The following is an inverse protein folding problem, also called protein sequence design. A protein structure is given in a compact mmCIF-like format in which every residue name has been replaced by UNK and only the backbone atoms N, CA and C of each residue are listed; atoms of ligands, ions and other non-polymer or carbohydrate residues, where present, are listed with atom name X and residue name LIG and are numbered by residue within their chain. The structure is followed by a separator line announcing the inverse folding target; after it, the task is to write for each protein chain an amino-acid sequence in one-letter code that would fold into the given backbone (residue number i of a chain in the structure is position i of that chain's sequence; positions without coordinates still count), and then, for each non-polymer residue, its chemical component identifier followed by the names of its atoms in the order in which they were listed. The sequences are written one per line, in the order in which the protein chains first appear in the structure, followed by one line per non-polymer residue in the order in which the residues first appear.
data_IF_080988465609
#
_entry.id   IF_080988465609
#
_cell.length_a   1.000
_cell.length_b   1.000
_cell.length_c   1.000
_cell.angle_alpha   90.00
_cell.angle_beta   90.00
_cell.angle_gamma   90.00
#
_symmetry.space_group_name_H-M   'P 1'
#
loop_
_entity.id
_entity.type
_entity.pdbx_description
1 polymer ?
#
# COMPACT_ATOMS: atom_id res chain seq x y z
N UNK A 1 30.68 3.54 11.14
CA UNK A 1 29.62 4.38 10.10
C UNK A 1 27.96 4.32 10.75
N UNK A 2 28.14 5.50 10.99
CA UNK A 2 27.12 6.66 12.17
C UNK A 2 25.86 6.20 11.44
N UNK A 3 25.22 6.28 12.77
CA UNK A 3 23.29 5.72 12.44
C UNK A 3 22.83 6.79 11.42
N UNK A 4 22.81 7.94 11.53
CA UNK A 4 22.23 8.92 10.44
C UNK A 4 22.41 8.57 8.92
N UNK A 5 23.68 7.49 8.65
CA UNK A 5 23.58 7.33 7.45
C UNK A 5 22.73 6.00 7.26
N UNK A 6 22.18 5.14 8.29
CA UNK A 6 21.23 4.36 8.48
C UNK A 6 19.88 4.98 8.44
N UNK A 7 19.35 5.78 9.09
CA UNK A 7 18.31 6.17 9.05
C UNK A 7 17.93 7.14 7.67
N UNK A 8 18.96 7.56 7.21
CA UNK A 8 18.63 8.06 5.06
C UNK A 8 18.51 7.01 4.24
N UNK A 9 18.77 5.68 4.81
CA UNK A 9 18.34 4.43 4.14
C UNK A 9 17.28 3.77 4.41
N UNK A 10 16.29 4.23 5.12
CA UNK A 10 15.29 3.54 5.69
C UNK A 10 13.73 4.56 4.68
N UNK A 11 13.11 3.23 3.81
CA UNK A 11 12.43 4.11 2.82
C UNK A 11 11.24 4.31 3.61
N UNK A 12 10.79 4.45 4.99
CA UNK A 12 9.83 4.95 5.68
C UNK A 12 10.36 6.34 5.70
N UNK A 13 11.56 7.19 5.68
CA UNK A 13 11.63 8.49 5.37
C UNK A 13 11.49 9.15 4.25
N UNK A 14 10.97 8.12 3.22
CA UNK A 14 10.73 9.32 1.62
C UNK A 14 9.07 8.72 1.99
N UNK A 15 8.19 8.75 3.10
CA UNK A 15 6.59 8.97 3.14
C UNK A 15 6.55 10.31 3.64
N UNK A 16 5.41 11.08 2.78
CA UNK A 16 5.29 12.80 2.89
C UNK A 16 5.01 12.47 4.07
N UNK A 17 5.01 13.78 5.15
CA UNK A 17 4.28 14.17 6.03
C UNK A 17 2.39 13.32 6.19
N UNK A 18 1.69 13.35 6.79
CA UNK A 18 0.65 12.35 6.61
C UNK A 18 -0.49 13.01 6.19
N UNK A 19 -0.34 14.79 6.49
CA UNK A 19 -1.59 15.63 6.04
C UNK A 19 -1.17 16.03 5.11
N UNK A 20 -0.20 15.64 4.10
CA UNK A 20 0.24 16.24 3.16
C UNK A 20 -0.08 15.05 1.33
N UNK A 21 -0.56 14.00 1.94
CA UNK A 21 -1.01 12.77 1.44
C UNK A 21 -2.63 12.65 1.54
N UNK A 22 -3.89 12.53 0.66
CA UNK A 22 -5.22 12.26 0.36
C UNK A 22 -5.19 11.23 1.12
N UNK A 23 -4.70 9.98 1.97
CA UNK A 23 -4.69 8.40 2.40
C UNK A 23 -5.67 8.88 3.68
N UNK A 24 -6.46 7.56 4.15
CA UNK A 24 -6.76 7.74 5.15
C UNK A 24 -5.96 7.28 6.14
N UNK A 25 -5.74 7.69 7.99
CA UNK A 25 -4.69 7.13 9.05
C UNK A 25 -4.49 6.44 8.84
N UNK A 26 -5.49 5.21 8.70
CA UNK A 26 -4.89 4.05 8.93
C UNK A 26 -4.33 3.07 7.73
N UNK A 27 -4.61 3.56 6.86
CA UNK A 27 -3.77 3.51 5.36
C UNK A 27 -2.26 4.16 5.49
N UNK A 28 -1.91 5.19 5.93
CA UNK A 28 -0.87 5.65 6.17
C UNK A 28 -0.27 4.95 7.31
N UNK A 29 -0.24 4.51 8.32
CA UNK A 29 0.42 3.49 9.26
C UNK A 29 0.54 1.90 9.09
N UNK A 30 -0.57 1.74 8.13
CA UNK A 30 -0.08 0.70 7.32
C UNK A 30 0.87 0.59 6.55
N UNK A 31 1.06 1.76 5.70
CA UNK A 31 2.28 2.06 4.39
C UNK A 31 3.16 1.83 5.61
N UNK A 32 3.77 2.67 6.48
CA UNK A 32 4.93 2.51 7.27
C UNK A 32 5.36 0.82 7.54
N UNK A 33 4.58 0.44 8.25
CA UNK A 33 4.37 -1.34 8.65
C UNK A 33 4.73 -2.10 7.35
N UNK A 34 4.32 -2.17 6.39
CA UNK A 34 4.70 -2.36 4.94
C UNK A 34 6.31 -2.12 4.78
N UNK A 35 6.54 -1.36 4.83
CA UNK A 35 8.16 -0.42 4.74
C UNK A 35 9.24 -1.50 5.40
N UNK A 36 8.96 -1.24 7.04
CA UNK A 36 9.15 -2.09 7.81
C UNK A 36 9.17 -3.36 7.72
N UNK A 37 8.54 -3.99 7.16
CA UNK A 37 8.57 -5.09 6.89
C UNK A 37 9.55 -5.82 5.79
N UNK A 38 9.59 -4.60 4.55
CA UNK A 38 10.03 -4.64 4.01
C UNK A 38 11.85 -4.65 3.43
N UNK A 39 11.94 -3.68 4.23
CA UNK A 39 13.60 -3.08 4.63
C UNK A 39 14.46 -4.24 4.75
N UNK A 40 14.67 -5.33 5.76
CA UNK A 40 15.22 -5.88 6.25
C UNK A 40 15.45 -7.36 4.75
N UNK A 41 13.85 -7.33 3.80
CA UNK A 41 14.81 -8.65 3.20
C UNK A 41 15.62 -7.71 1.93
N UNK A 42 16.70 -9.18 1.53
CA UNK A 42 17.14 -8.84 0.40
C UNK A 42 16.43 -8.67 -0.70
N UNK A 43 15.16 -8.75 -1.23
CA UNK A 43 14.37 -9.07 -2.52
C UNK A 43 14.00 -7.42 -2.74
N UNK A 44 14.19 -6.72 -1.68
CA UNK A 44 13.97 -4.91 -2.15
C UNK A 44 15.11 -4.42 -1.77
N UNK A 45 15.86 -4.91 -1.93
CA UNK A 45 17.26 -4.25 -2.00
C UNK A 45 17.77 -3.05 -3.44
N UNK A 46 16.93 -3.83 -4.13
CA UNK A 46 17.53 -2.92 -5.19
C UNK A 46 16.60 -2.01 -5.60
N UNK A 47 15.46 -1.49 -5.21
CA UNK A 47 14.68 -0.87 -5.22
C UNK A 47 14.63 0.02 -5.29
N UNK A 48 14.05 1.29 -5.67
CA UNK A 48 14.25 2.84 -5.14
C UNK A 48 13.48 3.24 -3.85
N UNK A 49 13.78 3.69 -2.96
CA UNK A 49 12.85 4.19 -1.76
C UNK A 49 12.38 4.66 -2.06
N UNK A 50 11.65 5.60 -2.63
CA UNK A 50 10.73 6.32 -3.01
C UNK A 50 10.01 5.59 -4.09
N UNK A 51 10.44 4.53 -4.74
CA UNK A 51 9.49 3.79 -5.57
C UNK A 51 9.17 2.86 -4.50
N UNK A 52 9.05 2.37 -3.21
CA UNK A 52 8.93 1.22 -2.45
C UNK A 52 8.35 2.20 -1.64
N UNK A 53 8.16 3.43 -0.99
CA UNK A 53 7.15 4.42 -0.24
C UNK A 53 5.93 4.65 -0.75
N UNK A 54 6.24 4.89 -2.47
CA UNK A 54 4.99 5.10 -3.13
C UNK A 54 4.06 3.91 -3.68
N UNK A 55 5.01 2.71 -3.83
CA UNK A 55 3.79 1.65 -3.49
C UNK A 55 3.45 1.44 -2.45
N UNK A 56 3.99 1.17 -1.13
CA UNK A 56 3.34 1.10 0.05
C UNK A 56 1.97 1.91 0.17
N UNK A 57 2.01 3.01 0.12
CA UNK A 57 1.23 3.77 0.30
C UNK A 57 -0.28 3.70 -0.80
N UNK A 58 0.29 3.12 -1.87
CA UNK A 58 -0.88 2.77 -2.99
C UNK A 58 -1.84 1.86 -2.38
N UNK A 59 -0.70 0.55 -1.98
CA UNK A 59 -1.13 -0.82 -1.50
C UNK A 59 -2.15 -0.57 -0.52
N UNK A 60 -2.06 0.18 0.44
CA UNK A 60 -2.38 1.14 1.85
C UNK A 60 -3.65 1.62 1.08
N UNK A 61 -4.04 2.62 0.76
CA UNK A 61 -5.10 3.05 0.34
C UNK A 61 -5.60 2.28 -0.48
N UNK A 62 -5.46 1.39 -1.90
CA UNK A 62 -6.30 0.74 -1.92
C UNK A 62 -7.28 -0.06 -0.79
N UNK A 63 -6.45 -0.63 -0.36
CA UNK A 63 -6.89 -1.86 0.67
C UNK A 63 -7.70 -1.06 1.81
N UNK A 64 -7.39 -0.02 2.18
CA UNK A 64 -8.33 0.41 2.99
C UNK A 64 -9.86 1.22 2.72
N UNK A 65 -9.60 2.16 1.39
CA UNK A 65 -10.44 3.33 0.39
C UNK A 65 -11.95 1.99 0.07
N UNK A 66 -12.83 2.08 0.48
CA UNK A 66 -14.12 1.70 -0.31
C UNK A 66 -14.39 2.66 -1.44
N UNK A 67 -14.23 4.39 -0.82
CA UNK A 67 -14.51 5.28 -1.61
C UNK A 67 -13.19 6.81 -1.43
N UNK A 68 -12.93 6.96 -2.77
CA UNK A 68 -12.37 7.89 -3.06
C UNK A 68 -10.55 7.51 -3.00
N UNK A 69 -10.40 6.64 -3.66
CA UNK A 69 -8.74 6.07 -3.97
C UNK A 69 -8.04 6.98 -4.39
N UNK A 70 -6.62 7.32 -4.19
CA UNK A 70 -5.66 8.26 -4.27
C UNK A 70 -4.87 7.61 -5.41
N UNK A 71 -4.89 7.94 -6.76
CA UNK A 71 -4.54 7.49 -8.07
C UNK A 71 -2.98 7.26 -7.69
N UNK A 72 -2.33 6.27 -8.36
CA UNK A 72 -0.86 6.12 -8.49
C UNK A 72 -0.06 7.00 -9.13
N UNK A 73 -0.61 8.31 -9.48
CA UNK A 73 -0.02 9.29 -10.48
C UNK A 73 -0.11 10.10 -8.84
N UNK A 74 -1.21 10.90 -8.27
CA UNK A 74 -0.77 11.37 -6.99
C UNK A 74 0.11 11.12 -6.00
N UNK A 75 0.00 9.62 -5.83
CA UNK A 75 1.02 9.43 -4.54
C UNK A 75 2.74 9.72 -5.38
N UNK A 76 2.56 9.31 -6.53
CA UNK A 76 3.93 9.28 -7.38
C UNK A 76 4.12 10.58 -7.25
N UNK A 77 3.88 11.78 -7.39
CA UNK A 77 3.87 13.36 -7.31
C UNK A 77 4.24 13.59 -5.89
N UNK A 78 3.27 13.08 -4.12
CA UNK A 78 3.76 13.38 -3.59
C UNK A 78 4.90 12.94 -2.58
N UNK A 79 5.32 11.74 -3.31
CA UNK A 79 6.56 10.84 -2.88
C UNK A 79 7.84 11.28 -3.28
N UNK A 80 7.83 11.76 -5.12
CA UNK A 80 8.42 11.97 -5.78
C UNK A 80 9.09 10.84 -6.39
N UNK A 81 8.37 9.77 -6.96
CA UNK A 81 8.38 8.68 -7.98
C UNK A 81 7.61 8.77 -8.98
N UNK A 82 7.65 7.68 -9.83
CA UNK A 82 6.81 7.49 -11.11
C UNK A 82 5.69 6.44 -10.73
N UNK A 83 4.57 6.72 -11.56
CA UNK A 83 3.66 5.70 -11.83
C UNK A 83 4.25 4.22 -12.30
N UNK A 84 4.77 4.33 -12.73
CA UNK A 84 5.54 2.97 -13.45
C UNK A 84 6.10 2.51 -12.66
N UNK A 85 7.03 2.93 -11.09
CA UNK A 85 8.20 2.60 -10.17
C UNK A 85 6.96 1.90 -8.90
N UNK A 86 5.92 2.51 -9.01
CA UNK A 86 4.80 2.66 -8.07
C UNK A 86 4.34 0.92 -8.03
N UNK A 87 3.69 0.63 -9.85
CA UNK A 87 2.91 -0.23 -10.33
C UNK A 87 3.90 -1.22 -10.50
N UNK A 88 5.25 -1.50 -10.60
CA UNK A 88 6.55 -2.49 -10.83
C UNK A 88 6.51 -3.53 -9.48
N UNK A 89 6.10 -2.65 -8.40
CA UNK A 89 7.14 -3.03 -6.75
C UNK A 89 5.44 -3.64 -6.12
N UNK A 90 4.13 -3.10 -6.77
CA UNK A 90 3.06 -3.26 -5.59
C UNK A 90 2.85 -4.61 -5.93
N UNK A 91 2.93 -5.09 -6.43
CA UNK A 91 2.86 -7.15 -6.61
C UNK A 91 3.14 -7.57 -5.56
N UNK A 92 4.74 -7.40 -5.66
CA UNK A 92 5.61 -8.32 -4.62
C UNK A 92 5.08 -7.61 -3.66
N UNK A 93 5.35 -6.20 -3.05
CA UNK A 93 4.78 -5.83 -1.46
C UNK A 93 3.39 -5.83 -0.93
N UNK A 94 2.68 -6.22 -1.76
CA UNK A 94 1.44 -6.81 -1.39
C UNK A 94 1.32 -8.48 -1.10
N UNK A 95 2.03 -9.02 -1.95
CA UNK A 95 2.80 -10.25 -1.35
C UNK A 95 3.13 -10.74 0.18
N UNK A 96 4.29 -9.51 0.43
CA UNK A 96 5.00 -9.65 1.66
C UNK A 96 3.79 -8.86 2.57
N UNK A 97 2.64 -8.45 2.50
CA UNK A 97 1.55 -7.95 3.10
C UNK A 97 0.90 -8.98 3.69
N UNK A 98 0.21 -10.11 2.96
CA UNK A 98 -0.32 -11.25 3.03
C UNK A 98 0.61 -12.14 3.62
N UNK A 99 1.76 -12.00 3.65
CA UNK A 99 2.49 -13.10 4.27
C UNK A 99 3.26 -12.91 5.33
N UNK A 100 3.47 -11.89 5.77
CA UNK A 100 4.86 -11.39 6.91
C UNK A 100 3.49 -10.05 7.63
N UNK A 101 2.61 -9.82 7.42
CA UNK A 101 2.01 -8.34 8.74
C UNK A 101 0.65 -9.08 9.19
N UNK A 102 0.72 -8.97 10.57
CA UNK A 102 -0.58 -9.53 10.92
C UNK A 102 -1.56 -8.15 10.74
N UNK A 103 -2.34 -9.03 9.83
CA UNK A 103 -3.62 -8.10 9.26
C UNK A 103 -4.83 -7.79 10.35
N UNK A 104 -4.96 -8.52 11.46
CA UNK A 104 -5.78 -8.60 12.58
C UNK A 104 -5.76 -7.13 13.27
N UNK A 105 -4.33 -6.55 13.54
CA UNK A 105 -4.42 -5.48 13.75
C UNK A 105 -5.01 -3.82 12.98
N UNK A 106 -5.56 -4.49 11.93
CA UNK A 106 -5.59 -3.51 10.52
C UNK A 106 -6.69 -3.99 10.16
N UNK A 107 -8.26 -4.02 10.90
CA UNK A 107 -9.54 -4.27 10.92
C UNK A 107 -10.27 -3.34 9.45
N UNK A 108 -9.66 -2.47 9.16
CA UNK A 108 -10.20 -1.72 7.62
C UNK A 108 -9.03 -2.37 6.36
N UNK A 109 -8.35 -2.92 6.55
CA UNK A 109 -7.47 -3.30 5.44
C UNK A 109 -8.38 -4.51 5.24
N UNK A 110 -8.47 -5.14 3.54
CA UNK A 110 -9.51 -5.62 2.90
C UNK A 110 -8.04 -6.74 2.29
N UNK A 111 -7.99 -7.95 3.17
CA UNK A 111 -6.91 -8.98 2.76
C UNK A 111 -7.49 -9.65 1.25
N UNK A 112 -8.90 -9.29 0.82
CA UNK A 112 -8.64 -9.72 -0.73
C UNK A 112 -8.30 -8.94 -1.83
N UNK A 113 -8.16 -7.54 -1.19
CA UNK A 113 -7.94 -6.49 -2.57
C UNK A 113 -6.13 -6.85 -1.95
N UNK A 114 -5.11 -7.06 -1.30
CA UNK A 114 -4.18 -7.16 -1.09
C UNK A 114 -3.71 -8.88 -1.99
N UNK A 115 -4.71 -9.72 -1.58
CA UNK A 115 -4.49 -10.65 -2.30
C UNK A 115 -4.73 -10.85 -3.88
N UNK A 116 -5.57 -9.60 -5.01
CA UNK A 116 -5.39 -8.99 -5.78
C UNK A 116 -4.34 -8.85 -5.68
N UNK A 117 -3.77 -7.50 -5.85
CA UNK A 117 -2.79 -7.28 -5.89
C UNK A 117 -1.38 -7.67 -5.64
N UNK A 118 -1.36 -8.72 -4.99
CA UNK A 118 -0.41 -10.07 -5.21
C UNK A 118 -0.42 -10.56 -6.17
N UNK A 119 -1.51 -11.10 -6.76
CA UNK A 119 -1.49 -11.83 -8.11
C UNK A 119 -1.38 -11.02 -9.42
N UNK A 120 -0.63 -9.28 -9.21
CA UNK A 120 -0.86 -8.20 -10.13
C UNK A 120 -2.05 -8.07 -10.87
N UNK A 121 -3.25 -8.31 -10.42
CA UNK A 121 -4.38 -8.43 -10.81
C UNK A 121 -4.92 -6.84 -10.63
N UNK A 122 -6.25 -6.62 -11.59
CA UNK A 122 -6.75 -5.31 -11.30
C UNK A 122 -7.82 -5.53 -10.51
N UNK A 123 -7.43 -4.48 -9.45
CA UNK A 123 -8.52 -4.79 -8.04
C UNK A 123 -10.22 -3.72 -8.25
N UNK A 124 -10.10 -3.31 -9.54
CA UNK A 124 -11.46 -2.75 -9.79
C UNK A 124 -12.81 -3.86 -10.07
N UNK A 125 -11.65 -5.34 -10.70
CA UNK A 125 -12.61 -6.48 -10.25
C UNK A 125 -12.95 -6.81 -8.77
N UNK A 126 -12.18 -6.62 -8.16
CA UNK A 126 -12.79 -7.45 -6.63
C UNK A 126 -13.30 -6.43 -5.96
N UNK A 127 -13.31 -4.95 -6.22
CA UNK A 127 -14.21 -3.34 -5.59
C UNK A 127 -15.58 -3.67 -6.49
N UNK A 128 -15.51 -3.76 -8.41
CA UNK A 128 -17.10 -4.29 -8.38
C UNK A 128 -17.92 -5.64 -7.67
N UNK A 129 -16.98 -6.56 -7.77
CA UNK A 129 -17.70 -7.90 -7.10
C UNK A 129 -18.43 -7.45 -5.47
N UNK A 130 -17.04 -6.92 -5.29
CA UNK A 130 -17.95 -6.45 -3.63
C UNK A 130 -19.04 -5.61 -3.33
N UNK A 131 -18.80 -4.40 -4.06
CA UNK A 131 -20.21 -3.61 -4.45
C UNK A 131 -21.47 -3.91 -5.04
N UNK A 132 -21.31 -4.74 -5.47
CA UNK A 132 -22.40 -5.93 -6.04
C UNK A 132 -22.90 -6.43 -4.98
N UNK A 133 -22.09 -7.08 -4.17
CA UNK A 133 -22.39 -7.95 -2.63
C UNK A 133 -23.33 -7.35 -2.09
N UNK A 134 -22.71 -6.24 -1.70
CA UNK A 134 -23.44 -5.22 -0.93
C UNK A 134 -25.20 -4.43 -0.56
N UNK A 135 -25.16 -4.41 -2.14
CA UNK A 135 -26.30 -3.93 -2.72
C UNK A 135 -27.32 -5.25 -2.69
N UNK A 136 -27.11 -6.63 -2.93
CA UNK A 136 -28.30 -7.34 -2.58
C UNK A 136 -28.54 -8.06 -0.87
N UNK A 137 -26.93 -7.91 0.13
CA UNK A 137 -27.42 -7.62 1.00
C UNK A 137 -28.34 -6.65 1.83
N UNK A 138 -28.50 -5.95 1.27
CA UNK A 138 -29.39 -4.73 1.85
C UNK A 138 -30.89 -4.95 1.07
N UNK A 139 -31.39 -5.95 0.38
CA UNK A 139 -32.73 -6.06 -0.07
C UNK A 139 -32.93 -7.19 0.17
N UNK A 140 -32.77 -7.71 1.55
CA UNK A 140 -33.57 -8.94 2.55
C UNK A 140 -34.62 -7.71 3.51
N UNK A 141 -35.81 -8.20 3.51
CA UNK A 141 -36.28 -7.66 4.21
C UNK A 141 -36.98 -7.87 5.47
#
# INVERSE_FOLDING_TARGET
MSAELGDQLDPATYLPDEDRVAVEPEAYRFAGVLLSAAYPSVDFQHFSRSGLAGSALYIASVAVSERGRVSQEEIACSVGTTRMSIHTHTARLARLATEEVDLSTYPSISPDVLQCLAQGQSVQRVLQERAGRSIESSSSP
#
